data_IF_997136387792
#
_entry.id   IF_997136387792
#
_cell.length_a   1.000
_cell.length_b   1.000
_cell.length_c   1.000
_cell.angle_alpha   90.00
_cell.angle_beta   90.00
_cell.angle_gamma   90.00
#
_symmetry.space_group_name_H-M   'P 1'
#
loop_
_entity.id
_entity.type
_entity.pdbx_description
1 polymer ?
#
# COMPACT_ATOMS: atom_id res chain seq x y z
N UNK A 1 10.56 26.39 17.60
CA UNK A 1 11.57 27.08 16.70
C UNK A 1 12.69 26.66 16.48
N UNK A 2 13.40 27.06 15.57
CA UNK A 2 14.82 26.48 15.16
C UNK A 2 15.79 27.42 16.17
N UNK A 3 17.00 26.86 16.63
CA UNK A 3 17.30 27.72 18.28
C UNK A 3 17.79 29.08 17.09
N UNK A 4 18.07 29.41 15.90
CA UNK A 4 19.05 30.31 15.23
C UNK A 4 17.72 31.22 14.55
N UNK A 5 16.30 31.10 14.64
CA UNK A 5 15.19 32.10 14.64
C UNK A 5 15.00 32.32 13.02
N UNK A 6 15.60 31.92 11.95
CA UNK A 6 15.51 32.18 10.88
C UNK A 6 15.20 30.56 9.97
N UNK A 7 14.61 29.74 10.06
CA UNK A 7 14.54 28.51 9.48
C UNK A 7 12.64 28.52 9.76
N UNK A 8 12.10 28.32 8.59
CA UNK A 8 10.58 28.06 9.15
C UNK A 8 10.43 26.72 9.40
N UNK A 9 9.12 26.83 10.78
CA UNK A 9 9.13 25.65 11.66
C UNK A 9 7.94 25.06 10.73
N UNK A 10 7.98 23.65 10.54
CA UNK A 10 7.57 22.70 10.38
C UNK A 10 7.28 21.09 10.89
N UNK A 11 6.19 20.01 10.58
CA UNK A 11 5.68 19.24 10.93
C UNK A 11 6.25 18.06 9.68
N UNK A 12 6.73 16.65 10.00
CA UNK A 12 6.96 16.35 8.65
C UNK A 12 6.96 14.72 9.59
N UNK A 13 5.57 13.82 8.60
CA UNK A 13 5.26 13.19 8.01
C UNK A 13 6.29 11.22 6.96
N UNK A 14 6.34 10.28 7.59
CA UNK A 14 7.03 9.91 6.93
C UNK A 14 6.22 8.11 7.24
N UNK A 15 5.75 7.50 6.09
CA UNK A 15 5.29 6.16 6.04
C UNK A 15 5.89 4.66 5.39
N UNK A 16 5.33 4.16 5.96
CA UNK A 16 6.38 3.01 5.39
C UNK A 16 6.78 3.04 4.08
N UNK A 17 5.72 3.08 2.89
CA UNK A 17 6.58 2.75 1.56
C UNK A 17 6.25 4.93 1.03
N UNK A 18 6.07 4.12 -0.38
CA UNK A 18 5.37 5.41 -0.91
C UNK A 18 3.94 4.98 -1.64
N UNK A 19 3.17 5.70 -0.96
CA UNK A 19 1.70 5.49 -1.36
C UNK A 19 0.96 6.57 -2.41
N UNK A 20 0.21 6.11 -2.93
CA UNK A 20 -0.57 7.43 -3.61
C UNK A 20 -1.34 8.26 -2.68
N UNK A 21 -1.10 8.94 -2.37
CA UNK A 21 -1.92 10.25 -1.66
C UNK A 21 -3.59 10.41 -1.94
N UNK A 22 -4.54 10.47 -1.09
CA UNK A 22 -5.89 11.06 -1.31
C UNK A 22 -6.54 11.89 -1.16
N UNK A 23 -6.15 11.87 0.16
CA UNK A 23 -6.59 12.93 1.24
C UNK A 23 -5.96 13.03 2.76
N UNK A 24 -5.56 14.16 3.08
CA UNK A 24 -5.65 14.26 4.88
C UNK A 24 -6.63 14.98 5.34
N UNK A 25 -7.09 14.24 6.23
CA UNK A 25 -8.09 15.01 7.12
C UNK A 25 -7.24 15.92 8.05
N UNK A 26 -7.59 17.02 8.86
CA UNK A 26 -6.83 17.86 9.50
C UNK A 26 -7.99 18.31 11.01
N UNK A 27 -7.72 17.80 11.98
CA UNK A 27 -7.65 17.88 13.36
C UNK A 27 -6.54 18.81 14.31
N UNK A 28 -7.28 20.76 13.95
CA UNK A 28 -5.78 21.83 14.11
C UNK A 28 -5.94 21.50 15.94
N UNK A 29 -5.48 21.73 16.32
CA UNK A 29 -5.07 22.23 17.94
C UNK A 29 -6.57 22.84 18.77
N UNK A 30 -7.22 21.81 19.75
CA UNK A 30 -8.20 22.00 20.18
C UNK A 30 -8.50 21.61 21.92
N UNK A 31 -7.64 23.00 22.55
CA UNK A 31 -7.57 23.10 23.72
C UNK A 31 -9.20 24.31 24.39
N UNK A 32 -8.98 23.93 25.49
CA UNK A 32 -9.83 25.04 25.99
C UNK A 32 -9.31 26.51 25.85
N UNK A 33 -9.84 27.05 25.25
CA UNK A 33 -10.09 28.69 24.94
C UNK A 33 -9.02 29.21 23.67
N UNK A 34 -9.03 27.62 22.66
CA UNK A 34 -8.87 27.92 21.55
C UNK A 34 -9.33 28.95 20.75
N UNK A 35 -10.29 29.27 20.60
CA UNK A 35 -11.11 30.38 20.03
C UNK A 35 -11.00 31.75 20.32
N UNK A 36 -10.23 31.87 21.64
CA UNK A 36 -9.22 33.18 21.87
C UNK A 36 -8.17 33.22 21.98
N UNK A 37 -7.24 32.27 21.94
CA UNK A 37 -5.20 32.00 21.92
C UNK A 37 -4.81 31.68 20.87
N UNK A 38 -5.68 30.80 20.11
CA UNK A 38 -5.44 30.49 18.36
C UNK A 38 -4.02 30.17 18.35
N UNK A 39 -3.89 28.79 19.05
CA UNK A 39 -2.65 28.39 19.02
C UNK A 39 -2.57 27.25 17.51
N UNK A 40 -3.46 26.85 16.97
CA UNK A 40 -3.91 26.04 16.08
C UNK A 40 -3.17 26.55 14.91
N UNK A 41 -2.99 26.46 14.17
CA UNK A 41 -1.77 26.63 12.25
C UNK A 41 -3.33 27.00 12.07
N UNK A 42 -2.78 27.78 10.81
CA UNK A 42 -3.85 29.11 9.96
C UNK A 42 -3.25 28.63 8.79
N UNK A 43 -2.22 29.18 8.37
CA UNK A 43 -1.91 29.17 6.97
C UNK A 43 -0.28 28.09 7.00
N UNK A 44 -0.67 26.96 6.10
CA UNK A 44 0.58 25.98 5.89
C UNK A 44 0.67 25.66 4.33
N UNK A 45 1.96 25.69 3.94
CA UNK A 45 2.67 25.26 3.07
C UNK A 45 2.76 23.77 3.01
N UNK A 46 2.21 22.83 2.05
CA UNK A 46 2.18 21.36 2.20
C UNK A 46 3.27 21.09 1.27
N UNK A 47 3.69 19.93 1.24
CA UNK A 47 4.99 19.55 0.85
C UNK A 47 5.26 17.95 0.90
N UNK A 48 5.26 17.46 0.04
CA UNK A 48 5.62 16.28 -0.18
C UNK A 48 6.55 15.57 -1.52
N UNK A 49 6.94 14.18 -0.87
CA UNK A 49 8.27 13.49 -1.44
C UNK A 49 7.99 11.88 -1.26
N UNK A 50 8.46 11.39 -2.69
CA UNK A 50 8.52 9.80 -2.66
C UNK A 50 10.07 9.44 -1.93
N UNK A 51 11.23 10.10 -1.82
CA UNK A 51 12.28 9.66 -1.39
C UNK A 51 12.80 10.52 -0.31
N UNK A 52 11.81 11.41 -0.01
CA UNK A 52 12.94 12.36 1.40
C UNK A 52 13.66 13.35 0.77
N UNK A 53 14.18 13.73 -0.42
CA UNK A 53 15.17 14.48 -0.70
C UNK A 53 14.60 15.48 -1.56
N UNK A 54 13.73 14.93 -3.03
CA UNK A 54 13.30 15.93 -3.47
C UNK A 54 11.79 15.95 -3.18
N UNK A 55 11.61 17.44 -2.69
CA UNK A 55 10.24 18.02 -2.25
C UNK A 55 9.70 19.18 -3.44
N UNK A 56 8.18 18.43 -3.28
CA UNK A 56 7.36 19.05 -4.37
C UNK A 56 6.32 19.40 -3.50
N UNK A 57 5.94 21.27 -3.58
CA UNK A 57 4.62 21.91 -3.12
C UNK A 57 3.56 21.78 -4.02
N UNK A 58 2.80 20.94 -3.12
CA UNK A 58 1.53 20.82 -3.26
C UNK A 58 0.23 21.80 -3.00
N UNK A 59 0.94 23.01 -2.32
CA UNK A 59 0.40 23.89 -2.45
C UNK A 59 0.28 24.82 -1.10
N UNK A 60 -0.51 26.27 -0.83
CA UNK A 60 -0.81 26.64 0.24
C UNK A 60 -2.33 26.32 0.83
N UNK A 61 -2.44 25.75 1.88
CA UNK A 61 -3.65 25.49 2.65
C UNK A 61 -3.93 26.06 3.94
N UNK A 62 -4.96 26.69 3.73
CA UNK A 62 -5.61 27.49 5.31
C UNK A 62 -5.94 26.41 5.69
N UNK A 63 -6.03 26.17 7.22
CA UNK A 63 -6.72 25.29 8.52
C UNK A 63 -7.57 25.78 8.88
N UNK A 64 -8.87 25.37 9.14
CA UNK A 64 -9.77 26.25 9.90
C UNK A 64 -9.14 25.89 11.56
N UNK A 65 -9.22 26.72 12.68
CA UNK A 65 -9.41 26.87 13.40
C UNK A 65 -10.15 25.88 14.84
N UNK A 66 -9.79 25.28 15.35
CA UNK A 66 -10.58 24.10 15.98
C UNK A 66 -12.05 25.09 17.23
N UNK A 67 -12.69 23.92 17.53
CA UNK A 67 -13.77 25.03 18.01
C UNK A 67 -14.10 25.18 19.75
N UNK A 68 -12.89 24.26 20.55
CA UNK A 68 -12.84 24.54 21.49
C UNK A 68 -13.51 23.18 22.44
N UNK A 69 -13.66 22.39 21.68
CA UNK A 69 -15.33 21.79 22.34
C UNK A 69 -14.89 20.25 22.28
N UNK A 70 -15.67 19.66 22.91
CA UNK A 70 -15.23 17.99 23.06
C UNK A 70 -15.76 17.04 22.19
N UNK A 71 -17.03 17.53 21.77
CA UNK A 71 -17.03 17.50 20.12
C UNK A 71 -15.79 17.38 18.98
N UNK A 72 -15.61 17.92 19.04
CA UNK A 72 -14.47 18.54 18.37
C UNK A 72 -14.21 17.42 16.56
N UNK A 73 -14.68 17.59 15.63
CA UNK A 73 -13.99 16.40 14.27
C UNK A 73 -13.29 17.24 13.63
N UNK A 74 -12.64 16.18 12.62
CA UNK A 74 -11.71 17.04 11.33
C UNK A 74 -12.44 18.53 10.54
N UNK A 75 -11.87 19.35 10.35
CA UNK A 75 -12.94 20.61 10.21
C UNK A 75 -12.06 21.07 8.81
N UNK A 76 -10.93 20.73 8.20
CA UNK A 76 -9.97 20.66 6.92
C UNK A 76 -9.92 19.55 6.35
N UNK A 77 -10.13 19.21 5.50
CA UNK A 77 -10.10 18.13 3.95
C UNK A 77 -8.74 18.47 3.41
N UNK A 78 -7.52 18.09 3.03
CA UNK A 78 -6.30 18.54 1.98
C UNK A 78 -6.58 17.52 0.98
N UNK A 79 -6.82 17.81 -0.27
CA UNK A 79 -7.01 17.53 -1.23
C UNK A 79 -5.18 16.87 -1.58
N UNK A 80 -4.84 15.69 -2.28
CA UNK A 80 -3.44 15.28 -2.45
C UNK A 80 -3.52 15.01 -4.19
N UNK A 81 -5.10 14.76 -4.79
CA UNK A 81 -5.26 14.52 -6.15
C UNK A 81 -4.18 13.11 -6.32
N UNK A 82 -3.89 12.42 -5.33
CA UNK A 82 -3.55 10.69 -5.93
C UNK A 82 -1.25 11.14 -6.45
N UNK A 83 -1.04 11.80 -5.58
CA UNK A 83 0.55 11.91 -5.85
C UNK A 83 1.16 10.98 -4.90
N UNK A 84 2.06 10.45 -5.72
CA UNK A 84 2.95 9.94 -5.13
C UNK A 84 3.73 10.08 -4.19
N UNK A 85 3.90 9.80 -2.78
CA UNK A 85 4.16 10.50 -1.52
C UNK A 85 4.90 9.32 -0.59
N UNK A 86 6.21 9.43 0.77
CA UNK A 86 6.31 8.25 1.48
C UNK A 86 6.38 9.90 2.53
N UNK A 87 7.01 11.41 2.02
CA UNK A 87 6.99 11.85 3.14
C UNK A 87 6.01 12.90 2.89
N UNK A 88 5.59 13.68 3.59
CA UNK A 88 4.80 14.83 3.72
C UNK A 88 5.16 15.78 4.67
N UNK A 89 5.57 17.11 4.89
CA UNK A 89 5.82 18.20 5.38
C UNK A 89 4.69 19.21 5.65
N UNK A 90 4.62 19.53 6.48
CA UNK A 90 3.49 20.97 6.36
C UNK A 90 4.33 22.30 7.42
N UNK A 91 4.96 23.16 6.32
CA UNK A 91 5.34 24.46 7.38
C UNK A 91 4.76 25.12 6.87
N UNK A 92 4.42 25.69 8.28
CA UNK A 92 3.90 26.95 9.57
C UNK A 92 3.94 27.92 8.98
N UNK A 93 3.35 28.72 8.28
CA UNK A 93 3.06 30.47 7.67
C UNK A 93 3.08 31.19 9.08
N UNK A 94 1.06 30.40 9.54
CA UNK A 94 1.18 31.57 10.10
C UNK A 94 -0.40 30.51 11.12
N UNK A 95 0.10 31.11 12.31
CA UNK A 95 -1.54 30.21 13.28
C UNK A 95 -2.71 31.12 13.26
N UNK A 96 -3.65 31.10 14.07
CA UNK A 96 -4.74 31.13 14.25
C UNK A 96 -5.03 32.63 15.51
N UNK A 97 -3.58 33.07 16.36
CA UNK A 97 -3.62 33.81 17.25
C UNK A 97 -2.09 34.60 16.83
N UNK A 98 -1.74 35.59 18.00
CA UNK A 98 -0.38 36.29 17.98
C UNK A 98 0.85 35.99 18.56
N UNK A 99 0.65 34.89 19.12
CA UNK A 99 1.52 34.15 20.53
C UNK A 99 2.64 33.78 19.81
N UNK A 100 2.46 33.10 18.64
CA UNK A 100 3.74 32.59 18.30
C UNK A 100 3.81 31.23 18.38
N UNK A 101 3.05 30.66 19.20
CA UNK A 101 3.11 28.92 19.55
C UNK A 101 1.88 28.42 18.74
N UNK A 102 2.25 27.12 18.31
CA UNK A 102 1.98 26.28 17.20
C UNK A 102 1.44 25.11 17.81
N UNK A 103 0.11 24.84 17.60
CA UNK A 103 0.13 23.11 17.56
C UNK A 103 -1.10 22.43 16.52
N UNK A 104 -1.15 21.43 17.25
CA UNK A 104 -1.84 21.03 15.56
C UNK A 104 -2.12 19.36 16.42
N UNK A 105 -3.70 18.67 16.56
CA UNK A 105 -4.07 17.76 17.07
C UNK A 105 -3.83 16.68 16.76
N UNK A 106 -3.91 16.58 15.61
CA UNK A 106 -3.80 14.86 14.57
C UNK A 106 -4.02 15.16 13.05
N UNK A 107 -3.57 14.30 12.46
CA UNK A 107 -3.88 14.30 10.94
C UNK A 107 -4.23 12.71 10.46
N UNK A 108 -4.80 12.55 9.79
CA UNK A 108 -5.38 11.27 9.35
C UNK A 108 -4.98 11.53 7.16
N UNK A 109 -3.93 10.72 6.92
CA UNK A 109 -3.80 9.96 5.96
C UNK A 109 -4.55 9.25 5.30
N UNK A 110 -5.41 9.51 3.70
CA UNK A 110 -5.83 8.25 3.28
C UNK A 110 -5.33 8.12 1.77
N UNK A 111 -4.81 7.09 1.43
CA UNK A 111 -4.57 6.62 0.28
C UNK A 111 -5.28 5.85 -0.58
N UNK A 112 -5.28 5.65 -2.17
CA UNK A 112 -5.79 4.92 -2.94
C UNK A 112 -4.78 3.45 -2.89
N UNK A 113 -5.47 2.35 -2.94
CA UNK A 113 -4.88 1.26 -2.39
C UNK A 113 -3.96 0.87 -4.17
N UNK A 114 -3.13 1.35 -4.63
CA UNK A 114 -2.66 1.17 -5.68
C UNK A 114 -2.17 -0.04 -6.31
N UNK A 115 -1.21 -0.68 -5.44
CA UNK A 115 -0.38 -2.24 -5.39
C UNK A 115 -1.43 -3.32 -5.37
N UNK A 116 -0.89 -4.37 -6.03
CA UNK A 116 -1.52 -5.31 -5.75
C UNK A 116 -1.33 -6.45 -4.51
N UNK A 117 -1.81 -6.52 -3.57
CA UNK A 117 -2.23 -7.17 -2.23
C UNK A 117 -2.91 -8.57 -2.41
N UNK A 118 -2.83 -9.54 -1.15
CA UNK A 118 -3.48 -10.14 -1.31
C UNK A 118 -3.51 -11.46 -1.86
N UNK A 119 -1.90 -12.22 -1.76
CA UNK A 119 -1.68 -12.88 -2.96
C UNK A 119 -2.27 -14.57 -2.78
N UNK A 120 -2.44 -15.22 -3.36
CA UNK A 120 -2.68 -16.95 -3.57
C UNK A 120 -1.52 -17.46 -4.60
N UNK A 121 -0.86 -18.39 -3.99
CA UNK A 121 -0.55 -18.55 -3.07
C UNK A 121 -0.41 -17.58 -2.09
N UNK A 122 -0.50 -17.62 -0.66
CA UNK A 122 -0.20 -16.85 0.70
C UNK A 122 1.16 -16.58 0.88
N UNK A 123 1.84 -15.26 1.05
CA UNK A 123 3.26 -15.07 1.34
C UNK A 123 3.79 -15.90 2.27
N UNK A 124 4.68 -16.83 1.65
CA UNK A 124 5.14 -17.85 2.76
C UNK A 124 4.74 -19.14 2.86
N UNK A 125 4.03 -19.29 1.46
CA UNK A 125 3.17 -20.98 1.59
C UNK A 125 4.14 -21.82 0.99
N UNK A 126 3.81 -23.11 1.92
CA UNK A 126 4.89 -24.05 1.72
C UNK A 126 3.53 -25.28 1.35
N UNK A 127 4.45 -26.06 0.34
CA UNK A 127 3.62 -27.61 -0.03
C UNK A 127 2.52 -27.03 -1.20
N UNK A 128 2.93 -26.08 -2.27
CA UNK A 128 2.13 -25.36 -2.99
C UNK A 128 2.24 -26.33 -4.16
N UNK A 129 1.06 -27.05 -4.63
CA UNK A 129 1.19 -27.49 -6.37
C UNK A 129 2.33 -26.85 -7.15
N UNK A 130 2.72 -27.85 -7.69
CA UNK A 130 3.97 -27.16 -8.66
C UNK A 130 3.05 -26.80 -10.07
N UNK A 131 1.83 -27.02 -10.38
CA UNK A 131 0.55 -26.34 -10.97
C UNK A 131 -0.14 -25.12 -10.86
N UNK A 132 -0.05 -24.86 -10.01
CA UNK A 132 -0.93 -23.66 -9.19
C UNK A 132 -0.88 -22.50 -10.13
N UNK A 133 -2.16 -21.54 -9.56
CA UNK A 133 -1.99 -20.30 -10.61
C UNK A 133 -1.73 -19.28 -9.84
N UNK A 134 -0.99 -18.48 -9.90
CA UNK A 134 -1.08 -17.20 -9.02
C UNK A 134 -2.44 -16.17 -9.11
N UNK A 135 -2.93 -15.87 -8.32
CA UNK A 135 -3.05 -15.01 -7.99
C UNK A 135 -3.56 -13.72 -6.88
N UNK A 136 -4.07 -12.49 -7.01
CA UNK A 136 -4.20 -11.60 -6.02
C UNK A 136 -5.23 -10.31 -6.44
N UNK A 137 -5.50 -9.63 -5.32
CA UNK A 137 -6.27 -8.66 -5.52
C UNK A 137 -5.85 -7.18 -6.43
N UNK A 138 -5.92 -7.21 -7.21
CA UNK A 138 -5.58 -5.87 -7.74
C UNK A 138 -5.41 -4.77 -6.94
N UNK A 139 -4.51 -3.70 -7.39
CA UNK A 139 -4.81 -2.10 -6.92
C UNK A 139 -5.60 -1.67 -7.54
N UNK A 140 -6.49 -0.61 -7.05
CA UNK A 140 -7.56 0.43 -7.40
C UNK A 140 -6.73 0.68 -8.47
N UNK A 141 -7.33 1.05 -9.95
CA UNK A 141 -6.91 1.65 -11.31
C UNK A 141 -6.15 0.91 -12.15
N UNK A 142 -5.74 -0.05 -11.46
CA UNK A 142 -4.59 -0.98 -12.48
C UNK A 142 -5.74 -1.68 -13.88
N UNK A 143 -4.84 -1.03 -15.12
CA UNK A 143 -5.69 -1.54 -16.21
C UNK A 143 -4.86 -2.71 -16.92
N UNK A 144 -3.68 -3.48 -16.51
CA UNK A 144 -3.10 -4.06 -16.71
C UNK A 144 -1.79 -4.64 -15.69
N UNK A 145 -1.61 -5.74 -15.33
CA UNK A 145 -0.74 -6.29 -14.30
C UNK A 145 0.71 -6.85 -15.25
N UNK A 146 2.06 -6.31 -14.62
CA UNK A 146 3.09 -6.92 -14.82
C UNK A 146 3.49 -8.14 -13.98
N UNK A 147 3.58 -9.76 -13.99
CA UNK A 147 3.39 -10.46 -13.17
C UNK A 147 5.71 -10.76 -13.21
N UNK A 148 6.12 -10.69 -12.50
CA UNK A 148 7.27 -10.93 -12.19
C UNK A 148 7.31 -12.31 -11.27
N UNK A 149 8.48 -13.39 -11.64
CA UNK A 149 8.81 -14.68 -10.89
C UNK A 149 9.94 -15.44 -11.36
N UNK A 150 10.07 -15.55 -9.80
CA UNK A 150 11.76 -15.97 -10.48
C UNK A 150 12.33 -16.87 -9.31
N UNK A 151 13.55 -17.44 -9.15
CA UNK A 151 14.68 -17.73 -7.74
C UNK A 151 15.43 -17.07 -7.13
N UNK A 152 15.66 -15.94 -7.79
CA UNK A 152 16.33 -14.78 -6.78
C UNK A 152 15.47 -13.69 -6.59
N UNK A 153 14.75 -13.25 -5.43
CA UNK A 153 13.85 -11.97 -4.90
C UNK A 153 14.80 -10.79 -5.06
N UNK A 154 15.55 -10.32 -5.26
CA UNK A 154 16.39 -9.34 -6.08
C UNK A 154 17.00 -8.88 -7.85
N UNK A 155 16.31 -9.99 -8.08
CA UNK A 155 16.34 -10.12 -9.76
C UNK A 155 15.10 -10.74 -10.44
N UNK A 156 13.85 -10.13 -10.37
CA UNK A 156 12.91 -11.16 -10.41
C UNK A 156 12.15 -10.73 -12.10
N UNK A 157 12.42 -11.57 -12.95
CA UNK A 157 12.46 -11.58 -14.40
C UNK A 157 10.68 -11.30 -14.81
N UNK A 158 10.65 -10.64 -15.92
CA UNK A 158 8.96 -10.06 -15.74
C UNK A 158 8.83 -11.66 -17.19
N UNK A 159 7.32 -12.03 -16.45
CA UNK A 159 6.92 -13.61 -17.24
C UNK A 159 6.17 -13.10 -17.96
N UNK A 160 5.15 -12.41 -17.77
CA UNK A 160 3.70 -11.96 -18.58
C UNK A 160 3.27 -11.00 -17.98
N UNK A 161 2.71 -9.93 -18.96
CA UNK A 161 1.66 -8.83 -18.81
C UNK A 161 0.37 -9.26 -19.34
N UNK A 162 -0.70 -9.10 -18.07
CA UNK A 162 -1.91 -10.11 -18.23
C UNK A 162 -2.83 -8.56 -17.59
N UNK A 163 -3.92 -8.51 -18.43
CA UNK A 163 -5.41 -7.96 -18.15
C UNK A 163 -6.51 -8.55 -16.52
N UNK A 164 -5.99 -9.90 -16.58
CA UNK A 164 -7.18 -10.25 -15.08
C UNK A 164 -5.88 -10.59 -14.01
N UNK A 165 -6.15 -10.35 -13.03
CA UNK A 165 -5.18 -10.93 -11.72
C UNK A 165 -4.99 -11.82 -11.28
N UNK A 166 -4.38 -12.62 -12.16
CA UNK A 166 -4.37 -14.27 -12.17
C UNK A 166 -3.50 -14.25 -13.33
N UNK A 167 -2.63 -15.25 -12.45
CA UNK A 167 -1.42 -15.94 -13.92
C UNK A 167 -1.31 -17.58 -13.66
N UNK A 168 -0.63 -18.24 -14.81
CA UNK A 168 -0.62 -19.65 -14.50
C UNK A 168 0.62 -19.69 -15.01
N UNK A 169 1.29 -19.95 -14.31
CA UNK A 169 3.00 -20.31 -14.99
C UNK A 169 3.23 -21.31 -15.56
N UNK A 170 3.99 -21.54 -16.24
CA UNK A 170 4.28 -22.90 -16.65
C UNK A 170 4.95 -24.01 -15.68
N UNK A 171 4.88 -25.21 -15.29
CA UNK A 171 5.18 -26.34 -14.50
C UNK A 171 6.50 -26.36 -14.23
N UNK A 172 6.44 -25.73 -12.12
CA UNK A 172 7.21 -25.43 -11.35
C UNK A 172 8.23 -26.61 -11.06
N UNK A 173 9.55 -26.06 -10.29
CA UNK A 173 10.30 -27.76 -10.39
C UNK A 173 9.91 -27.64 -8.69
N UNK A 174 9.24 -29.08 -8.46
CA UNK A 174 8.95 -29.79 -6.98
C UNK A 174 10.54 -29.08 -5.93
N UNK A 175 9.93 -29.07 -5.08
CA UNK A 175 10.91 -28.59 -3.78
C UNK A 175 11.79 -27.24 -4.17
N UNK A 176 10.65 -26.58 -5.43
CA UNK A 176 11.50 -24.99 -5.64
C UNK A 176 11.20 -24.30 -4.59
N UNK A 177 11.99 -23.40 -4.15
CA UNK A 177 11.31 -21.92 -3.86
C UNK A 177 11.23 -20.69 -4.98
N UNK A 178 10.15 -20.24 -4.46
CA UNK A 178 9.77 -18.93 -6.29
C UNK A 178 9.33 -17.70 -5.45
N UNK A 179 9.83 -16.75 -5.68
CA UNK A 179 9.42 -15.26 -5.48
C UNK A 179 8.96 -14.57 -6.10
N UNK A 180 7.75 -13.82 -6.12
CA UNK A 180 6.92 -13.54 -7.42
C UNK A 180 6.20 -11.61 -6.63
N UNK A 181 6.37 -11.21 -7.93
CA UNK A 181 5.38 -9.31 -7.23
C UNK A 181 4.84 -9.34 -8.44
N UNK A 182 3.79 -8.55 -8.25
CA UNK A 182 3.17 -7.57 -9.56
C UNK A 182 3.03 -6.10 -9.58
N UNK A 183 3.34 -5.55 -10.71
CA UNK A 183 3.54 -4.26 -11.00
C UNK A 183 2.26 -4.17 -11.28
N UNK A 184 1.45 -3.20 -11.03
CA UNK A 184 -0.10 -3.02 -11.50
C UNK A 184 0.05 -1.64 -12.32
N UNK A 185 -0.25 -1.30 -13.36
CA UNK A 185 0.11 -0.55 -14.53
C UNK A 185 -1.30 0.05 -14.81
N UNK A 186 -1.51 1.54 -15.09
CA UNK A 186 -2.23 2.20 -15.93
C UNK A 186 -1.67 3.58 -16.49
N UNK A 187 -1.45 3.05 -17.97
CA UNK A 187 -0.51 4.47 -19.04
C UNK A 187 -1.39 5.81 -18.42
N UNK A 188 -3.15 5.70 -18.34
CA UNK A 188 -3.55 6.88 -18.33
C UNK A 188 -3.10 7.80 -16.97
N UNK A 189 -2.55 7.14 -16.18
CA UNK A 189 -2.34 7.93 -14.77
C UNK A 189 -0.74 8.70 -14.51
N UNK A 190 -0.70 10.10 -14.03
CA UNK A 190 0.03 10.40 -14.06
C UNK A 190 1.56 9.53 -13.78
N UNK A 191 1.14 8.49 -12.40
CA UNK A 191 2.44 7.48 -12.22
C UNK A 191 1.41 6.20 -12.69
N UNK A 192 1.92 6.01 -13.79
CA UNK A 192 1.67 4.91 -14.37
C UNK A 192 1.82 3.63 -13.87
N UNK A 193 2.71 3.08 -12.91
CA UNK A 193 3.41 2.02 -12.22
C UNK A 193 3.53 2.16 -11.17
N UNK A 194 2.58 0.68 -10.42
CA UNK A 194 2.92 0.95 -8.90
C UNK A 194 3.10 -0.84 -8.37
N UNK A 195 4.40 -0.79 -7.78
CA UNK A 195 4.86 -2.07 -7.91
C UNK A 195 4.50 -2.32 -6.48
N UNK A 196 3.99 -3.87 -6.40
CA UNK A 196 3.71 -4.90 -4.77
C UNK A 196 5.18 -5.14 -4.17
N UNK A 197 4.84 -5.79 -3.17
CA UNK A 197 5.32 -6.85 -2.34
C UNK A 197 6.28 -7.58 -3.44
N UNK A 198 7.55 -8.02 -2.60
CA UNK A 198 7.85 -9.41 -3.31
C UNK A 198 7.02 -10.55 -2.41
N UNK A 199 6.30 -11.55 -2.34
CA UNK A 199 5.48 -12.52 -2.24
C UNK A 199 6.56 -13.76 -2.60
N UNK A 200 6.95 -14.94 -1.75
CA UNK A 200 7.49 -15.77 -1.60
C UNK A 200 6.35 -17.08 -1.38
N UNK A 201 6.84 -18.74 -2.03
CA UNK A 201 6.07 -19.43 -1.86
C UNK A 201 7.12 -20.52 -2.20
N UNK A 202 7.20 -21.72 -1.38
CA UNK A 202 7.55 -23.12 -2.24
C UNK A 202 6.73 -24.31 -2.22
N UNK A 203 7.27 -24.96 -3.38
CA UNK A 203 6.88 -26.12 -4.40
C UNK A 203 6.65 -27.36 -3.02
N UNK A 204 5.91 -28.20 -3.32
CA UNK A 204 5.66 -29.58 -2.59
C UNK A 204 7.04 -30.46 -2.77
N UNK A 205 7.68 -31.14 -2.54
CA UNK A 205 8.73 -31.91 -2.67
C UNK A 205 8.43 -33.20 -3.17
N UNK A 206 7.35 -33.84 -3.46
CA UNK A 206 6.75 -34.77 -4.29
C UNK A 206 5.78 -34.92 -4.62
N UNK A 207 4.88 -35.56 -5.90
CA UNK A 207 3.56 -35.72 -6.74
C UNK A 207 3.21 -37.42 -5.92
N UNK A 208 1.72 -36.82 -5.51
CA UNK A 208 0.70 -38.14 -5.07
C UNK A 208 0.73 -39.17 -6.15
N UNK A 209 1.13 -40.10 -6.38
CA UNK A 209 0.41 -41.12 -7.51
C UNK A 209 -0.29 -41.52 -7.22
N UNK A 210 -0.81 -42.18 -6.38
CA UNK A 210 -2.18 -42.41 -5.45
C UNK A 210 -2.56 -42.81 -4.21
N UNK A 211 -3.33 -42.12 -3.53
CA UNK A 211 -3.67 -42.06 -2.48
C UNK A 211 -4.18 -43.67 -1.97
N UNK A 212 -4.84 -44.47 -2.74
CA UNK A 212 -5.56 -45.60 -2.35
C UNK A 212 -6.69 -45.14 -1.98
N UNK A 213 -7.27 -44.15 -1.61
CA UNK A 213 -8.43 -43.51 -1.01
C UNK A 213 -9.81 -44.00 -1.40
N UNK A 214 -9.61 -43.69 -2.98
CA UNK A 214 -11.05 -44.24 -3.52
C UNK A 214 -11.10 -45.39 -4.12
N UNK A 215 -10.31 -46.67 -3.54
CA UNK A 215 -10.53 -47.59 -3.91
C UNK A 215 -11.75 -48.23 -2.89
N UNK A 216 -12.01 -49.36 -3.33
CA UNK A 216 -12.78 -50.18 -2.07
C UNK A 216 -13.23 -51.58 -3.15
N UNK A 217 -13.98 -52.63 -2.19
CA UNK A 217 -14.49 -53.60 -2.90
C UNK A 217 -15.52 -53.76 -3.92
N UNK A 218 -16.61 -52.70 -4.22
CA UNK A 218 -17.42 -52.70 -5.28
C UNK A 218 -16.65 -52.98 -6.40
N UNK A 219 -16.90 -54.13 -7.17
CA UNK A 219 -16.73 -54.67 -8.65
C UNK A 219 -17.35 -53.91 -9.33
N UNK A 220 -19.29 -53.34 -9.22
CA UNK A 220 -19.86 -52.80 -10.10
C UNK A 220 -19.34 -51.56 -10.56
N UNK A 221 -18.99 -50.72 -9.44
CA UNK A 221 -18.50 -49.18 -9.36
C UNK A 221 -17.40 -48.80 -10.18
N UNK A 222 -16.67 -50.35 -10.49
CA UNK A 222 -15.49 -50.15 -11.25
C UNK A 222 -14.62 -49.15 -10.38
N UNK A 223 -14.40 -49.35 -8.92
CA UNK A 223 -13.65 -48.69 -8.01
C UNK A 223 -13.03 -49.76 -7.33
N UNK A 224 -12.88 -50.91 -7.69
CA UNK A 224 -12.46 -51.95 -7.19
C UNK A 224 -10.98 -51.67 -7.66
N UNK A 225 -9.50 -52.09 -6.35
CA UNK A 225 -8.44 -51.99 -6.84
C UNK A 225 -7.91 -53.33 -7.45
N UNK A 226 -8.69 -54.28 -8.10
CA UNK A 226 -8.00 -55.20 -8.32
C UNK A 226 -8.13 -54.76 -10.12
N UNK A 227 -9.35 -54.16 -10.02
CA UNK A 227 -10.20 -53.55 -11.77
C UNK A 227 -8.52 -52.05 -12.28
N UNK A 228 -8.03 -51.98 -11.54
CA UNK A 228 -7.20 -50.73 -11.85
C UNK A 228 -5.83 -51.29 -11.76
N UNK A 229 -4.98 -52.44 -11.43
CA UNK A 229 -3.48 -52.72 -10.96
C UNK A 229 -3.23 -54.12 -11.86
#
# INVERSE_FOLDING_TARGET
>A
TSPDGDEPLWIQYEFDRVHKLHEMLVWNYNVQFEMILGFGLKDVTVEYSANGTDWMTLGEVQLNQATAKATYAANTTVDFGGVPARYVRLIVNSGHGMMGQYGLSEVRFMYVPASAREPEPADGAADVDPATALSWRSGREAASHEVYLGTDPNALPLVATVDQASYTPDTLEFGGAYYWQIVEVNEADETPAWGGDVWSFSTQEYALIDGFETYNDDLEAGTAIFDTW
#
